data_IF_637852927341
#
_entry.id   IF_637852927341
#
_cell.length_a   1.000
_cell.length_b   1.000
_cell.length_c   1.000
_cell.angle_alpha   90.00
_cell.angle_beta   90.00
_cell.angle_gamma   90.00
#
_symmetry.space_group_name_H-M   'P 1'
#
loop_
_entity.id
_entity.type
_entity.pdbx_description
1 polymer ?
#
# COMPACT_ATOMS: atom_id res chain seq x y z
N UNK A 1 -29.92 40.61 29.01
CA UNK A 1 -29.52 39.95 27.51
C UNK A 1 -27.78 39.94 27.75
N UNK A 2 -28.32 38.38 28.55
CA UNK A 2 -26.40 37.64 28.44
C UNK A 2 -25.62 37.28 26.91
N UNK A 3 -24.37 37.92 27.22
CA UNK A 3 -23.43 37.75 25.66
C UNK A 3 -22.58 36.27 26.25
N UNK A 4 -23.56 35.52 25.20
CA UNK A 4 -22.40 33.93 25.20
C UNK A 4 -21.13 34.32 24.57
N UNK A 5 -19.93 34.71 25.10
CA UNK A 5 -18.82 34.53 24.73
C UNK A 5 -18.50 32.91 24.19
N UNK A 6 -17.87 32.97 23.29
CA UNK A 6 -17.52 31.39 22.14
C UNK A 6 -16.24 31.55 22.23
N UNK A 7 -15.62 30.38 22.29
CA UNK A 7 -14.10 29.63 22.43
C UNK A 7 -13.30 30.39 21.29
N UNK A 8 -14.06 30.96 20.55
CA UNK A 8 -12.62 31.44 19.39
C UNK A 8 -12.41 32.96 19.53
N UNK A 9 -12.91 33.57 20.64
CA UNK A 9 -12.33 34.89 21.24
C UNK A 9 -11.32 35.00 22.01
N UNK A 10 -10.23 34.04 22.22
CA UNK A 10 -8.96 33.87 22.85
C UNK A 10 -7.93 33.75 22.60
N UNK A 11 -7.58 33.71 21.08
CA UNK A 11 -6.53 34.42 20.40
C UNK A 11 -5.96 35.52 19.64
N UNK A 12 -6.57 37.14 20.06
CA UNK A 12 -6.27 38.14 18.64
C UNK A 12 -5.89 39.10 19.67
N UNK A 13 -5.45 39.05 20.57
CA UNK A 13 -4.58 40.27 21.86
C UNK A 13 -2.81 39.95 21.39
N UNK A 14 -2.54 40.02 20.40
CA UNK A 14 -1.20 40.34 19.98
C UNK A 14 -0.50 42.31 20.28
N UNK A 15 -0.18 42.62 20.70
CA UNK A 15 0.38 43.79 21.31
C UNK A 15 0.69 44.59 19.83
N UNK A 16 0.14 45.73 20.15
CA UNK A 16 0.46 46.80 19.16
C UNK A 16 1.68 47.59 19.60
N UNK A 17 2.48 47.73 19.04
CA UNK A 17 4.07 48.59 19.34
C UNK A 17 4.67 48.58 17.84
N UNK A 18 4.53 50.35 18.16
CA UNK A 18 5.23 51.48 17.30
C UNK A 18 6.45 51.31 17.65
N UNK A 19 7.60 50.99 16.57
CA UNK A 19 8.53 51.17 16.19
C UNK A 19 9.27 51.36 14.72
N UNK A 20 9.33 52.70 13.97
CA UNK A 20 10.45 52.72 12.94
C UNK A 20 12.12 52.29 13.51
N UNK A 21 12.22 50.94 12.63
CA UNK A 21 13.60 51.05 12.64
C UNK A 21 14.07 50.26 11.51
N UNK A 22 15.07 49.99 10.74
CA UNK A 22 15.92 49.17 9.11
C UNK A 22 16.20 48.11 10.28
N UNK A 23 16.03 47.17 9.68
CA UNK A 23 16.67 45.81 10.16
C UNK A 23 17.07 45.09 8.56
N UNK A 24 18.26 44.85 8.17
CA UNK A 24 18.88 43.89 7.16
C UNK A 24 18.39 42.25 7.19
N UNK A 25 17.80 42.11 5.74
CA UNK A 25 17.10 40.44 5.51
C UNK A 25 18.66 39.74 5.73
N UNK A 26 18.27 38.81 7.03
CA UNK A 26 19.11 37.59 7.10
C UNK A 26 18.88 36.67 5.88
N UNK A 27 19.62 35.61 5.45
CA UNK A 27 19.31 34.81 4.62
C UNK A 27 19.31 33.80 5.37
N UNK A 28 17.72 33.06 5.01
CA UNK A 28 17.36 31.82 5.92
C UNK A 28 18.04 30.70 6.22
N UNK A 29 19.17 30.09 7.13
CA UNK A 29 19.35 29.18 7.10
C UNK A 29 19.11 27.97 6.57
N UNK A 30 19.69 27.03 5.38
CA UNK A 30 19.03 25.65 5.44
C UNK A 30 19.09 24.78 6.99
N UNK A 31 18.08 24.75 7.51
CA UNK A 31 17.68 24.11 8.66
C UNK A 31 18.07 22.33 7.99
N UNK A 32 18.98 21.94 7.79
CA UNK A 32 19.32 20.14 7.76
C UNK A 32 19.01 19.78 9.24
N UNK A 33 18.18 19.53 9.66
CA UNK A 33 17.55 18.77 10.85
C UNK A 33 17.50 17.67 11.05
N UNK A 34 17.90 16.83 11.81
CA UNK A 34 18.16 16.14 12.86
C UNK A 34 18.34 14.64 12.58
N UNK A 35 19.09 13.61 12.25
CA UNK A 35 19.05 12.21 12.47
C UNK A 35 18.52 11.83 13.66
N UNK A 36 18.03 10.67 14.21
CA UNK A 36 18.09 10.48 15.68
C UNK A 36 16.41 10.60 16.12
N UNK A 37 15.04 10.21 15.27
CA UNK A 37 13.32 10.53 15.89
C UNK A 37 12.80 9.63 14.57
N UNK A 38 11.92 8.41 15.07
CA UNK A 38 10.70 7.27 14.47
C UNK A 38 9.75 8.63 13.68
N UNK A 39 10.37 10.21 13.49
CA UNK A 39 8.97 10.72 12.66
C UNK A 39 9.09 10.41 11.58
N UNK A 40 7.95 10.54 10.73
CA UNK A 40 7.92 10.89 9.38
C UNK A 40 8.61 11.90 8.43
N UNK A 41 9.33 11.43 7.37
CA UNK A 41 10.46 12.95 6.74
C UNK A 41 9.78 13.38 5.92
N UNK A 42 8.95 14.51 6.22
CA UNK A 42 8.35 15.10 4.85
C UNK A 42 7.02 14.70 4.28
N UNK A 43 6.27 15.38 3.54
CA UNK A 43 5.61 14.71 2.95
C UNK A 43 5.50 14.67 1.28
N UNK A 44 4.92 13.10 0.95
CA UNK A 44 5.10 12.59 -0.49
C UNK A 44 3.89 13.09 -1.09
N UNK A 45 4.07 12.99 -2.24
CA UNK A 45 2.57 13.35 -3.14
C UNK A 45 2.60 12.13 -3.67
N UNK A 46 1.20 11.48 -2.98
CA UNK A 46 1.00 10.38 -3.28
C UNK A 46 -0.43 10.03 -4.66
N UNK A 47 -0.35 10.81 -5.41
CA UNK A 47 -1.06 11.17 -6.50
C UNK A 47 -0.24 11.01 -7.37
N UNK A 48 1.37 11.39 -7.27
CA UNK A 48 2.49 10.84 -8.21
C UNK A 48 2.98 9.98 -8.58
N UNK A 49 2.54 9.46 -7.16
CA UNK A 49 2.96 7.45 -6.78
C UNK A 49 1.92 6.72 -7.69
N UNK A 50 0.54 7.61 -7.45
CA UNK A 50 -0.29 6.77 -8.53
C UNK A 50 -1.07 6.04 -7.38
N UNK A 51 -0.87 5.89 -5.87
CA UNK A 51 -1.91 5.53 -5.37
C UNK A 51 -1.98 6.55 -3.64
N UNK A 52 -3.12 6.44 -3.01
CA UNK A 52 -3.39 6.62 -1.87
C UNK A 52 -3.36 5.83 -0.52
N UNK A 53 -1.90 5.92 0.52
CA UNK A 53 -2.18 4.96 0.97
C UNK A 53 -3.12 5.14 2.31
N UNK A 54 -3.82 6.66 2.15
CA UNK A 54 -4.94 6.53 3.07
C UNK A 54 -6.51 5.65 2.79
N UNK A 55 -6.15 5.54 1.27
CA UNK A 55 -7.50 4.55 0.54
C UNK A 55 -7.26 3.47 0.75
N UNK A 56 -5.40 2.84 1.35
CA UNK A 56 -5.25 1.83 0.90
C UNK A 56 -5.61 0.86 2.45
N UNK A 57 -6.07 1.60 3.20
CA UNK A 57 -6.10 1.19 4.84
C UNK A 57 -7.54 0.57 4.36
N UNK A 58 -8.11 0.85 3.58
CA UNK A 58 -9.83 -0.20 3.32
C UNK A 58 -9.85 -0.16 1.83
N UNK A 59 -9.07 -0.66 0.91
CA UNK A 59 -9.51 -0.92 -0.20
C UNK A 59 -9.06 -2.60 0.04
N UNK A 60 -10.42 -3.12 -0.32
CA UNK A 60 -10.51 -4.66 0.43
C UNK A 60 -10.54 -5.41 -1.51
N UNK A 61 -9.89 -5.64 -2.01
CA UNK A 61 -10.29 -6.46 -3.43
C UNK A 61 -11.00 -7.96 -2.82
N UNK A 62 -12.62 -7.95 -3.42
CA UNK A 62 -12.65 -9.05 -3.24
C UNK A 62 -13.34 -10.01 -4.10
N UNK A 63 -12.61 -9.79 -4.99
CA UNK A 63 -12.18 -10.77 -6.55
C UNK A 63 -13.95 -10.58 -7.42
N UNK A 64 -13.20 -11.79 -8.48
CA UNK A 64 -14.49 -11.75 -9.16
C UNK A 64 -15.00 -13.13 -9.00
N UNK A 65 -16.62 -12.76 -8.54
CA UNK A 65 -17.18 -13.69 -7.50
C UNK A 65 -17.99 -15.26 -8.68
N UNK A 66 -17.49 -15.71 -8.77
CA UNK A 66 -18.81 -17.28 -9.88
C UNK A 66 -19.01 -18.46 -8.55
N UNK A 67 -19.57 -19.41 -9.25
CA UNK A 67 -19.89 -20.44 -8.29
C UNK A 67 -19.31 -21.62 -9.41
N UNK A 68 -18.53 -23.01 -8.48
CA UNK A 68 -18.02 -24.01 -9.29
C UNK A 68 -19.16 -25.14 -9.61
N UNK A 69 -19.31 -26.10 -10.14
CA UNK A 69 -20.00 -27.03 -10.17
C UNK A 69 -20.32 -27.55 -9.21
N UNK A 70 -19.66 -27.89 -8.09
CA UNK A 70 -19.72 -28.58 -6.60
C UNK A 70 -20.67 -27.69 -6.10
N UNK A 71 -21.18 -26.69 -6.24
CA UNK A 71 -21.77 -24.86 -5.64
C UNK A 71 -20.55 -24.31 -4.73
N UNK A 72 -19.50 -24.50 -4.93
CA UNK A 72 -18.45 -24.15 -3.70
C UNK A 72 -18.02 -22.71 -4.62
N UNK A 73 -18.15 -21.31 -3.78
CA UNK A 73 -17.88 -20.20 -4.30
C UNK A 73 -16.69 -19.74 -5.10
N UNK A 74 -16.16 -19.68 -6.22
CA UNK A 74 -14.48 -19.48 -7.31
C UNK A 74 -14.77 -17.88 -6.79
N UNK A 75 -13.21 -16.97 -6.04
CA UNK A 75 -12.96 -16.05 -6.13
C UNK A 75 -11.84 -16.02 -7.34
N UNK A 76 -11.87 -14.93 -8.29
CA UNK A 76 -10.96 -14.83 -9.63
C UNK A 76 -9.83 -13.05 -9.33
N UNK A 77 -8.82 -13.69 -8.98
CA UNK A 77 -7.75 -12.30 -9.10
C UNK A 77 -6.65 -12.10 -10.04
N UNK A 78 -6.52 -11.34 -10.69
CA UNK A 78 -5.37 -10.84 -11.42
C UNK A 78 -4.46 -9.74 -10.88
N UNK A 79 -3.32 -10.24 -10.55
CA UNK A 79 -1.92 -9.84 -10.05
C UNK A 79 -0.91 -9.46 -10.89
N UNK A 80 -0.42 -8.38 -11.26
CA UNK A 80 0.56 -8.31 -12.32
C UNK A 80 1.97 -7.73 -11.91
N UNK A 81 3.01 -8.46 -11.79
CA UNK A 81 4.61 -7.90 -11.03
C UNK A 81 5.09 -6.81 -12.31
N UNK A 82 4.73 -5.31 -11.93
CA UNK A 82 5.60 -4.88 -12.63
C UNK A 82 6.61 -3.54 -11.87
N UNK A 83 7.77 -3.27 -11.94
CA UNK A 83 8.50 -2.39 -12.06
C UNK A 83 8.13 -1.16 -11.85
N UNK A 84 8.70 0.23 -10.91
CA UNK A 84 8.27 1.67 -10.61
C UNK A 84 9.16 1.76 -9.87
N UNK A 85 9.78 3.32 -10.17
CA UNK A 85 9.78 4.42 -9.05
C UNK A 85 8.63 4.82 -7.97
N UNK A 86 9.16 4.58 -7.03
CA UNK A 86 8.40 5.33 -5.90
C UNK A 86 8.88 6.35 -5.17
N UNK A 87 8.67 7.54 -4.77
CA UNK A 87 8.97 8.30 -4.07
C UNK A 87 8.40 7.89 -2.50
N UNK A 88 9.82 7.78 -1.66
CA UNK A 88 9.68 7.55 -0.31
C UNK A 88 9.57 8.14 0.74
N UNK A 89 10.17 8.96 0.59
CA UNK A 89 10.20 10.59 1.27
C UNK A 89 10.66 11.75 0.10
N UNK A 90 10.40 12.82 0.39
CA UNK A 90 10.60 14.16 -0.56
C UNK A 90 11.89 13.83 -1.84
N UNK A 91 11.72 13.94 -2.55
CA UNK A 91 13.06 13.77 -3.29
C UNK A 91 14.36 12.06 -3.13
N UNK A 92 13.67 11.69 -2.43
CA UNK A 92 13.80 10.22 -2.47
C UNK A 92 13.58 9.07 -3.11
N UNK A 93 13.66 8.60 -4.31
CA UNK A 93 13.29 7.81 -5.05
C UNK A 93 13.69 6.24 -5.13
N UNK A 94 12.92 5.15 -4.89
CA UNK A 94 12.98 3.93 -4.56
C UNK A 94 12.53 3.01 -5.96
N UNK A 95 13.33 2.25 -6.78
CA UNK A 95 13.29 1.47 -7.87
C UNK A 95 12.36 -0.07 -6.77
N UNK A 96 10.94 0.34 -7.69
CA UNK A 96 10.37 -0.60 -6.47
C UNK A 96 10.24 -1.80 -7.47
N UNK A 97 9.62 -3.43 -7.15
CA UNK A 97 8.67 -3.95 -7.62
C UNK A 97 7.41 -4.21 -7.05
N UNK A 98 6.79 -4.04 -7.61
CA UNK A 98 5.14 -3.69 -7.25
C UNK A 98 4.31 -4.51 -7.77
N UNK A 99 3.00 -5.33 -6.89
CA UNK A 99 2.09 -6.03 -7.44
C UNK A 99 0.59 -4.77 -7.70
N UNK A 100 -0.01 -5.17 -8.68
CA UNK A 100 -0.78 -3.57 -9.50
C UNK A 100 -0.12 -2.36 -9.44
N UNK A 101 1.02 -2.58 -9.71
CA UNK A 101 1.69 -0.59 -9.57
C UNK A 101 1.35 0.09 -7.84
N UNK A 102 1.47 -1.21 -6.86
CA UNK A 102 1.07 -0.04 -5.43
C UNK A 102 1.74 -0.69 -4.51
N UNK A 103 2.19 0.24 -3.46
CA UNK A 103 3.21 -0.44 -2.28
C UNK A 103 2.21 -0.07 -1.15
N UNK A 104 1.38 -1.36 -0.50
CA UNK A 104 1.36 -2.69 -0.70
C UNK A 104 0.62 -2.58 -1.44
N UNK A 105 0.91 -4.38 -2.12
CA UNK A 105 0.01 -4.87 -3.26
C UNK A 105 -1.27 -4.79 -3.02
N UNK A 106 -2.16 -5.43 -3.30
CA UNK A 106 -3.62 -5.82 -3.31
C UNK A 106 -3.83 -6.07 -1.94
N UNK A 107 -4.88 -6.01 -1.26
CA UNK A 107 -5.41 -6.78 -0.58
C UNK A 107 -6.24 -7.57 -0.41
N UNK A 108 -6.26 -8.81 -0.54
CA UNK A 108 -7.57 -9.64 -1.51
C UNK A 108 -8.73 -9.85 0.28
N UNK A 109 -9.66 -10.14 0.10
CA UNK A 109 -10.49 -10.11 0.96
C UNK A 109 -11.67 -11.51 0.16
N UNK A 110 -11.63 -12.76 0.93
CA UNK A 110 -12.43 -13.98 0.35
C UNK A 110 -13.21 -14.09 1.93
N UNK A 111 -14.06 -15.39 2.09
CA UNK A 111 -14.37 -15.77 2.56
C UNK A 111 -14.27 -16.97 2.76
N UNK A 112 -13.98 -18.04 4.16
CA UNK A 112 -13.37 -19.16 4.43
C UNK A 112 -14.37 -19.74 3.76
N UNK A 113 -13.69 -20.95 3.07
CA UNK A 113 -14.15 -22.05 2.26
C UNK A 113 -14.37 -21.68 1.07
N UNK A 114 -14.11 -20.25 0.38
CA UNK A 114 -14.24 -20.27 -1.35
C UNK A 114 -13.15 -20.86 -1.82
N UNK A 115 -13.18 -20.67 -3.04
CA UNK A 115 -11.86 -21.43 -3.70
C UNK A 115 -11.34 -20.23 -4.40
N UNK A 116 -10.09 -19.83 -4.35
CA UNK A 116 -9.02 -19.43 -4.67
C UNK A 116 -8.83 -19.60 -5.85
N UNK A 117 -8.85 -18.24 -7.00
CA UNK A 117 -7.94 -18.47 -8.18
C UNK A 117 -7.21 -16.88 -8.69
N UNK A 118 -5.91 -16.92 -8.83
CA UNK A 118 -5.17 -16.12 -8.97
C UNK A 118 -4.45 -15.73 -9.94
N UNK A 119 -4.49 -15.08 -11.10
CA UNK A 119 -3.80 -15.33 -12.19
C UNK A 119 -2.81 -14.21 -11.79
N UNK A 120 -1.21 -14.68 -11.93
CA UNK A 120 -0.42 -13.81 -11.72
C UNK A 120 0.55 -13.48 -13.17
N UNK A 121 0.71 -12.40 -13.17
CA UNK A 121 1.47 -11.57 -14.65
C UNK A 121 2.50 -11.66 -14.19
N UNK A 122 3.85 -11.71 -14.81
CA UNK A 122 5.23 -11.33 -14.57
C UNK A 122 5.31 -10.11 -15.77
N UNK A 123 5.47 -8.70 -15.84
CA UNK A 123 5.67 -8.05 -16.34
C UNK A 123 7.20 -7.24 -16.13
N UNK A 124 8.15 -7.46 -15.08
CA UNK A 124 9.42 -7.41 -14.59
C UNK A 124 10.29 -7.82 -15.47
N UNK A 125 11.71 -7.43 -15.08
CA UNK A 125 12.74 -7.79 -15.64
C UNK A 125 13.45 -9.29 -14.94
N UNK A 126 12.96 -9.96 -13.70
CA UNK A 126 13.21 -10.91 -13.17
C UNK A 126 12.18 -11.87 -12.62
N UNK A 127 12.81 -13.02 -12.45
CA UNK A 127 11.83 -14.03 -11.96
C UNK A 127 11.20 -13.66 -10.78
N UNK A 128 9.81 -13.82 -10.62
CA UNK A 128 8.98 -13.34 -9.82
C UNK A 128 7.74 -14.52 -9.43
N UNK A 129 7.05 -14.83 -8.03
CA UNK A 129 6.43 -15.78 -7.46
C UNK A 129 5.72 -14.96 -6.21
N UNK A 130 4.59 -15.50 -5.70
CA UNK A 130 3.82 -14.73 -4.98
C UNK A 130 3.61 -16.27 -3.90
N UNK A 131 3.91 -16.26 -2.54
CA UNK A 131 4.33 -16.85 -1.35
C UNK A 131 2.76 -16.69 -0.88
N UNK A 132 1.89 -17.57 -0.35
CA UNK A 132 1.02 -17.29 0.61
C UNK A 132 1.70 -18.00 1.85
N UNK A 133 1.37 -16.71 3.35
CA UNK A 133 0.66 -17.34 4.09
C UNK A 133 -0.51 -18.06 4.16
N UNK A 134 -0.47 -19.46 4.30
CA UNK A 134 -1.77 -20.45 4.73
C UNK A 134 -1.49 -21.72 4.45
N UNK A 135 -2.93 -22.27 4.40
CA UNK A 135 -2.50 -23.88 4.23
C UNK A 135 -2.78 -23.95 2.79
N UNK A 136 -2.01 -24.60 1.75
CA UNK A 136 -2.28 -24.69 0.34
C UNK A 136 -1.16 -25.92 -0.50
N UNK A 137 -1.46 -26.58 -1.15
CA UNK A 137 -0.37 -27.79 -1.87
C UNK A 137 0.47 -27.42 -2.16
N UNK A 138 1.84 -27.73 -2.23
CA UNK A 138 3.60 -27.51 -2.18
C UNK A 138 3.52 -27.27 -3.70
N UNK A 139 2.72 -27.25 -4.51
CA UNK A 139 2.49 -26.84 -5.92
C UNK A 139 1.74 -25.38 -6.09
N UNK A 140 1.69 -24.96 -4.97
CA UNK A 140 1.07 -23.48 -5.10
C UNK A 140 1.43 -22.91 -3.99
N UNK A 141 2.83 -23.51 -3.66
CA UNK A 141 3.12 -22.69 -2.24
C UNK A 141 4.10 -21.14 -3.12
N UNK A 142 4.60 -21.02 -4.33
CA UNK A 142 5.40 -20.05 -4.99
C UNK A 142 6.97 -20.01 -4.62
N UNK A 143 7.16 -21.47 -4.49
CA UNK A 143 8.99 -21.49 -4.15
C UNK A 143 9.64 -21.53 -5.53
N UNK A 144 10.53 -20.85 -5.56
CA UNK A 144 11.56 -20.99 -6.86
C UNK A 144 11.88 -22.33 -6.92
N UNK A 145 11.72 -22.81 -8.49
CA UNK A 145 11.82 -23.88 -8.87
C UNK A 145 10.78 -24.78 -9.10
N UNK A 146 9.83 -24.80 -8.31
CA UNK A 146 8.39 -25.53 -7.77
C UNK A 146 7.25 -24.65 -9.03
N UNK A 147 6.93 -23.15 -8.89
CA UNK A 147 6.16 -22.56 -9.46
C UNK A 147 6.43 -20.45 -9.14
N UNK A 148 6.62 -20.57 -10.39
CA UNK A 148 7.61 -18.92 -10.57
C UNK A 148 7.36 -19.07 -11.77
N UNK A 149 6.91 -17.24 -12.35
CA UNK A 149 6.77 -16.52 -13.83
C UNK A 149 8.30 -15.96 -13.75
N UNK A 150 8.44 -16.47 -15.49
CA UNK A 150 9.41 -15.59 -15.85
C UNK A 150 8.88 -14.44 -16.22
N UNK A 151 9.94 -13.60 -17.46
CA UNK A 151 9.34 -12.11 -17.78
C UNK A 151 8.35 -12.55 -18.98
N UNK A 152 7.39 -11.63 -18.85
CA UNK A 152 6.25 -11.84 -19.68
C UNK A 152 5.80 -13.88 -19.63
N UNK A 153 5.37 -14.03 -18.90
CA UNK A 153 4.94 -15.31 -18.01
C UNK A 153 3.77 -15.21 -17.30
N UNK A 154 2.61 -15.64 -17.63
CA UNK A 154 1.60 -15.82 -16.74
C UNK A 154 1.45 -17.37 -15.78
N UNK A 155 1.08 -17.58 -14.79
CA UNK A 155 0.95 -18.72 -13.69
C UNK A 155 0.05 -18.26 -12.69
N UNK A 156 -1.10 -19.44 -12.64
CA UNK A 156 -2.05 -19.71 -11.76
C UNK A 156 -2.01 -20.39 -10.58
N UNK A 157 -1.89 -19.74 -9.57
CA UNK A 157 -2.41 -20.03 -8.16
C UNK A 157 -3.65 -20.28 -8.05
N UNK A 158 -4.16 -22.14 -7.12
CA UNK A 158 -5.14 -22.09 -6.39
C UNK A 158 -5.16 -23.01 -5.48
N UNK A 159 -5.86 -22.53 -4.15
CA UNK A 159 -6.53 -23.05 -3.21
C UNK A 159 -7.96 -22.55 -2.29
N UNK A 160 -7.70 -23.35 -1.38
CA UNK A 160 -9.17 -22.92 -0.88
C UNK A 160 -8.35 -21.90 0.35
N UNK A 161 -9.60 -21.41 0.53
CA UNK A 161 -9.41 -19.91 1.66
C UNK A 161 -9.71 -20.49 3.08
N UNK A 162 -8.41 -20.82 3.55
CA UNK A 162 -8.30 -21.85 5.00
C UNK A 162 -6.98 -21.92 5.63
N UNK A 163 -6.98 -21.74 7.02
CA UNK A 163 -8.16 -21.49 8.21
C UNK A 163 -8.49 -19.38 7.91
N UNK A 164 -9.31 -19.64 8.38
CA UNK A 164 -10.11 -17.98 8.66
C UNK A 164 -8.87 -17.43 9.43
N UNK A 165 -8.73 -15.66 8.99
CA UNK A 165 -7.68 -14.89 9.38
C UNK A 165 -7.20 -14.20 8.92
N UNK A 166 -5.90 -13.12 9.24
CA UNK A 166 -5.34 -12.39 8.60
C UNK A 166 -4.02 -12.64 8.34
N UNK A 167 -3.68 -13.37 6.60
CA UNK A 167 -2.67 -13.73 6.29
C UNK A 167 -1.91 -12.67 5.23
N UNK A 168 -0.84 -12.86 5.12
CA UNK A 168 0.47 -11.98 4.59
C UNK A 168 0.80 -12.97 3.19
N UNK A 169 0.61 -12.79 1.93
CA UNK A 169 1.60 -12.96 1.19
C UNK A 169 2.73 -12.10 0.96
N UNK A 170 3.71 -12.68 0.39
CA UNK A 170 4.69 -11.51 0.20
C UNK A 170 4.79 -10.36 -0.93
N UNK A 171 4.54 -9.13 -0.35
CA UNK A 171 3.87 -7.93 -0.92
C UNK A 171 2.89 -7.99 -1.44
N UNK A 172 2.06 -8.61 -0.70
CA UNK A 172 0.25 -8.49 -0.41
C UNK A 172 -0.08 -8.72 0.75
N UNK A 173 -1.49 -8.32 1.31
CA UNK A 173 -1.80 -8.78 2.26
C UNK A 173 -3.55 -10.06 1.61
N UNK A 174 -3.71 -11.07 2.58
CA UNK A 174 -4.54 -11.86 2.58
C UNK A 174 -5.53 -11.87 3.65
N UNK A 175 -6.64 -11.72 3.20
CA UNK A 175 -7.84 -11.59 4.50
C UNK A 175 -9.09 -12.78 4.37
N UNK A 176 -8.92 -13.63 4.93
CA UNK A 176 -9.56 -14.97 5.18
C UNK A 176 -10.94 -14.79 5.83
#
# INVERSE_FOLDING_TARGET
>A
MSSNISRRSLLSLGVFGVGNGFRKKVPTTTQIRGVGGLTTMGEVNHEKNGFDPYKLLTDWDTGKVSKLSNGQQLREYEITAIEREIEIAPGVFYPAWTYNGRIPGPTLRVTQGDRIRIKFKNLGSHLHTIHFHGIHAAQQDGIPGVLEAATNQEIVYEFNAEPFGCHLSKWAELIV
#
